data_IF_425043185490
#
_entry.id   IF_425043185490
#
_cell.length_a   1.000
_cell.length_b   1.000
_cell.length_c   1.000
_cell.angle_alpha   90.00
_cell.angle_beta   90.00
_cell.angle_gamma   90.00
#
_symmetry.space_group_name_H-M   'P 1'
#
loop_
_entity.id
_entity.type
_entity.pdbx_description
1 polymer ?
#
# COMPACT_ATOMS: atom_id res chain seq x y z
N UNK A 1 -4.94 -20.35 -24.91
CA UNK A 1 -5.85 -20.64 -23.97
C UNK A 1 -5.53 -19.74 -22.27
N UNK A 2 -6.55 -18.55 -22.14
CA UNK A 2 -5.80 -17.54 -21.58
C UNK A 2 -6.54 -17.95 -19.97
N UNK A 3 -5.30 -17.93 -19.28
CA UNK A 3 -4.98 -18.17 -17.97
C UNK A 3 -5.94 -16.97 -17.08
N UNK A 4 -7.42 -17.32 -16.63
CA UNK A 4 -8.21 -16.88 -16.06
C UNK A 4 -6.90 -16.31 -14.71
N UNK A 5 -6.99 -14.92 -14.52
CA UNK A 5 -6.39 -14.08 -12.96
C UNK A 5 -7.90 -13.80 -11.83
N UNK A 6 -8.27 -15.20 -11.90
CA UNK A 6 -8.99 -15.32 -10.35
C UNK A 6 -8.26 -15.46 -8.96
N UNK A 7 -6.87 -15.46 -9.26
CA UNK A 7 -6.10 -15.79 -7.81
C UNK A 7 -6.38 -14.32 -7.08
N UNK A 8 -6.66 -14.52 -5.39
CA UNK A 8 -6.70 -13.06 -5.26
C UNK A 8 -5.45 -12.47 -5.04
N UNK A 9 -5.74 -11.15 -5.47
CA UNK A 9 -4.84 -9.93 -5.75
C UNK A 9 -4.45 -9.90 -4.39
N UNK A 10 -3.61 -8.91 -3.49
CA UNK A 10 -3.69 -8.52 -2.45
C UNK A 10 -3.56 -7.32 -2.58
N UNK A 11 -5.10 -6.49 -2.38
CA UNK A 11 -5.09 -5.34 -2.80
C UNK A 11 -4.61 -4.03 -1.90
N UNK A 12 -3.96 -3.02 -2.50
CA UNK A 12 -3.25 -2.09 -1.33
C UNK A 12 -5.05 -0.93 -1.41
N UNK A 13 -4.96 -0.77 0.29
CA UNK A 13 -6.30 0.12 0.50
C UNK A 13 -5.48 1.55 0.56
N UNK A 14 -6.51 2.52 0.15
CA UNK A 14 -5.75 3.91 0.18
C UNK A 14 -7.34 4.88 0.26
N UNK A 15 -6.46 6.02 1.05
CA UNK A 15 -7.89 7.22 1.10
C UNK A 15 -7.74 8.29 0.08
N UNK A 16 -8.85 8.51 -0.19
CA UNK A 16 -8.72 9.68 -1.56
C UNK A 16 -8.40 10.94 -1.08
N UNK A 17 -7.90 11.70 -1.98
CA UNK A 17 -7.46 13.08 -2.00
C UNK A 17 -7.38 14.36 -1.25
N UNK A 18 -7.73 13.92 0.09
CA UNK A 18 -7.57 15.05 0.94
C UNK A 18 -7.02 13.72 2.75
N UNK A 19 -6.34 12.55 2.41
CA UNK A 19 -5.86 11.81 3.01
C UNK A 19 -5.01 11.12 2.77
N UNK A 20 -4.17 11.69 3.50
CA UNK A 20 -2.55 11.29 3.75
C UNK A 20 -2.14 9.45 3.87
N UNK A 21 -3.40 8.58 3.56
CA UNK A 21 -2.44 7.22 4.18
C UNK A 21 -2.86 6.14 3.10
N UNK A 22 -1.85 5.16 2.96
CA UNK A 22 -1.99 4.28 1.95
C UNK A 22 -1.72 2.75 2.89
N UNK A 23 -1.87 1.68 2.58
CA UNK A 23 -1.57 0.38 3.54
C UNK A 23 -2.17 -0.86 2.25
N UNK A 24 -1.23 -1.54 2.72
CA UNK A 24 -1.23 -2.90 1.68
C UNK A 24 -1.69 -4.64 2.39
N UNK A 25 -2.69 -5.20 1.81
CA UNK A 25 -3.17 -6.42 2.65
C UNK A 25 -1.64 -7.61 2.46
N UNK A 26 -2.15 -8.00 4.16
CA UNK A 26 -0.90 -8.87 4.18
C UNK A 26 -1.55 -10.52 4.49
N UNK A 27 -1.29 -11.45 3.33
CA UNK A 27 -1.53 -12.53 3.47
C UNK A 27 -0.99 -13.26 4.39
N UNK A 28 -0.24 -13.07 5.49
CA UNK A 28 0.38 -13.77 6.01
C UNK A 28 -0.67 -14.02 7.76
N UNK A 29 -1.75 -13.07 7.64
CA UNK A 29 -2.12 -12.62 9.01
C UNK A 29 -3.89 -12.61 7.90
N UNK A 30 -4.49 -13.22 8.64
CA UNK A 30 -6.14 -13.76 8.05
C UNK A 30 -6.42 -12.21 8.30
N UNK A 31 -7.21 -10.97 7.54
CA UNK A 31 -8.04 -9.90 7.45
C UNK A 31 -6.82 -9.11 8.04
N UNK A 32 -5.75 -9.17 7.38
CA UNK A 32 -4.27 -7.85 8.36
C UNK A 32 -4.31 -7.15 6.82
N UNK A 33 -3.62 -5.78 7.58
CA UNK A 33 -3.72 -4.71 6.77
C UNK A 33 -2.15 -4.42 7.09
N UNK A 34 -1.15 -3.84 6.84
CA UNK A 34 0.35 -3.62 7.43
C UNK A 34 0.41 -2.26 7.23
N UNK A 35 0.46 -0.99 7.92
CA UNK A 35 0.46 0.50 7.94
C UNK A 35 1.91 1.01 8.33
N UNK A 36 2.43 2.19 7.66
CA UNK A 36 3.06 2.39 8.08
C UNK A 36 2.85 4.23 8.58
N UNK A 37 2.70 4.30 9.90
CA UNK A 37 1.94 5.63 10.48
C UNK A 37 3.07 6.54 11.42
N UNK A 38 2.84 7.37 12.09
CA UNK A 38 3.23 8.43 12.94
C UNK A 38 3.16 7.60 14.41
N UNK A 39 4.10 7.73 15.41
CA UNK A 39 4.25 6.96 16.62
C UNK A 39 4.50 5.60 16.55
N UNK A 40 3.28 5.17 15.98
CA UNK A 40 3.47 3.82 15.80
C UNK A 40 4.95 3.08 14.46
N UNK A 41 5.06 3.52 14.01
CA UNK A 41 6.05 2.89 12.62
C UNK A 41 5.60 2.27 12.00
N UNK A 42 5.68 0.80 11.73
CA UNK A 42 5.38 -0.30 10.80
C UNK A 42 4.60 -0.95 11.51
N UNK A 43 3.20 -1.26 11.57
CA UNK A 43 2.14 -2.07 12.33
C UNK A 43 1.25 -3.18 11.40
N UNK A 44 0.39 -3.47 12.20
CA UNK A 44 -0.38 -4.43 11.72
C UNK A 44 -1.85 -4.18 12.56
N UNK A 45 -2.47 -3.59 11.01
CA UNK A 45 -4.02 -3.72 11.59
C UNK A 45 -5.03 -4.91 11.47
N UNK A 46 -5.98 -5.41 12.09
CA UNK A 46 -6.35 -6.59 11.67
C UNK A 46 -7.99 -6.05 11.26
N UNK A 47 -8.33 -6.25 10.07
CA UNK A 47 -10.28 -6.42 9.74
C UNK A 47 -10.26 -7.78 10.17
N UNK A 48 -11.99 -7.60 9.90
CA UNK A 48 -13.06 -9.02 10.49
C UNK A 48 -13.26 -9.61 8.73
N UNK A 49 -13.33 -10.60 9.13
CA UNK A 49 -14.45 -11.16 7.58
C UNK A 49 -14.98 -10.30 7.03
N UNK A 50 -16.21 -9.45 7.89
CA UNK A 50 -17.31 -8.97 7.85
C UNK A 50 -17.03 -7.27 7.85
N UNK A 51 -15.69 -6.87 8.37
CA UNK A 51 -15.86 -5.41 8.41
C UNK A 51 -14.07 -5.16 8.23
N UNK A 52 -13.81 -4.06 7.13
CA UNK A 52 -12.70 -3.76 7.11
C UNK A 52 -12.27 -2.27 8.04
N UNK A 53 -11.44 -3.09 9.19
CA UNK A 53 -10.81 -1.71 10.26
C UNK A 53 -10.18 -0.68 9.91
N UNK A 54 -9.63 -0.78 8.60
CA UNK A 54 -9.33 0.44 7.79
C UNK A 54 -10.12 1.57 7.54
N UNK A 55 -11.45 1.33 6.76
CA UNK A 55 -12.48 2.16 6.24
C UNK A 55 -12.85 2.54 7.76
N UNK A 56 -13.45 1.74 9.07
CA UNK A 56 -13.82 2.18 10.69
C UNK A 56 -12.91 3.07 10.73
N UNK A 57 -11.87 3.31 11.17
CA UNK A 57 -10.80 4.75 11.41
C UNK A 57 -10.98 5.65 10.71
N UNK A 58 -11.10 5.67 9.39
CA UNK A 58 -11.66 6.81 8.70
C UNK A 58 -12.78 6.80 7.82
N UNK A 59 -13.75 7.15 8.97
CA UNK A 59 -15.42 7.01 8.93
C UNK A 59 -16.13 8.59 7.83
N UNK A 60 -15.00 9.75 7.44
CA UNK A 60 -15.29 10.91 7.40
C UNK A 60 -14.10 10.98 6.01
N UNK A 61 -13.67 9.73 5.44
CA UNK A 61 -12.71 9.67 4.43
C UNK A 61 -13.58 8.90 3.32
N UNK A 62 -13.18 9.00 2.25
CA UNK A 62 -13.58 8.02 0.87
C UNK A 62 -12.27 7.01 1.03
N UNK A 63 -12.40 5.65 1.06
CA UNK A 63 -11.66 4.67 0.78
C UNK A 63 -11.74 4.03 -0.37
N UNK A 64 -10.39 3.40 -0.53
CA UNK A 64 -10.29 2.81 -1.91
C UNK A 64 -9.87 1.46 -1.62
N UNK A 65 -10.20 0.29 -2.49
CA UNK A 65 -8.88 -0.65 -2.58
C UNK A 65 -8.43 -0.95 -4.03
N UNK A 66 -7.37 -1.09 -4.65
CA UNK A 66 -7.25 -0.90 -6.18
C UNK A 66 -5.90 -2.54 -5.55
N UNK A 67 -5.63 -2.94 -7.04
CA UNK A 67 -4.55 -3.54 -7.14
C UNK A 67 -4.02 -3.24 -8.36
N UNK A 68 -2.67 -3.63 -8.92
CA UNK A 68 -1.85 -3.40 -9.93
C UNK A 68 -2.55 -4.43 -10.82
N UNK A 69 -2.80 -3.57 -12.09
CA UNK A 69 -3.21 -4.84 -13.43
C UNK A 69 -2.50 -6.00 -13.65
N UNK A 70 -1.14 -5.06 -13.82
CA UNK A 70 -0.13 -5.89 -14.76
C UNK A 70 1.00 -7.12 -13.91
N UNK A 71 0.37 -6.85 -12.56
CA UNK A 71 1.76 -7.96 -10.83
C UNK A 71 0.42 -9.32 -11.51
N UNK A 72 1.26 -9.98 -11.35
CA UNK A 72 0.83 -11.59 -11.28
C UNK A 72 0.46 -11.67 -9.77
N UNK A 73 -0.52 -12.84 -9.50
CA UNK A 73 -1.10 -13.52 -8.10
C UNK A 73 0.69 -13.79 -7.30
N UNK A 74 1.31 -14.00 -7.72
CA UNK A 74 2.46 -14.71 -7.03
C UNK A 74 3.06 -13.41 -6.59
N UNK A 75 3.26 -12.15 -7.50
CA UNK A 75 4.33 -11.13 -7.20
C UNK A 75 2.86 -10.02 -5.85
N UNK A 76 1.91 -9.80 -6.45
CA UNK A 76 1.20 -9.28 -5.14
C UNK A 76 0.96 -10.00 -3.76
N UNK A 77 1.36 -11.89 -3.67
CA UNK A 77 1.47 -12.17 -2.54
C UNK A 77 3.02 -12.11 -1.82
N UNK A 78 4.04 -11.50 -2.65
CA UNK A 78 5.14 -11.61 -2.45
C UNK A 78 5.50 -10.23 -1.89
N UNK A 79 4.72 -9.17 -2.36
CA UNK A 79 4.62 -7.82 -1.73
C UNK A 79 4.21 -7.89 -0.16
N UNK A 80 2.68 -8.50 -0.26
CA UNK A 80 2.00 -8.74 1.10
C UNK A 80 2.80 -9.43 2.04
N UNK A 81 3.82 -10.24 1.79
CA UNK A 81 4.62 -11.14 2.40
C UNK A 81 5.84 -9.91 3.31
N UNK A 82 6.26 -9.52 2.25
CA UNK A 82 7.68 -8.45 2.03
C UNK A 82 6.99 -7.60 3.78
N UNK A 83 5.86 -6.52 3.26
CA UNK A 83 5.40 -5.74 4.15
C UNK A 83 5.39 -6.22 5.44
N UNK A 84 4.69 -7.14 5.88
CA UNK A 84 4.70 -8.27 6.93
C UNK A 84 6.13 -8.35 7.87
N UNK A 85 7.18 -8.62 6.58
CA UNK A 85 8.57 -8.57 7.32
C UNK A 85 9.05 -6.96 8.26
N UNK A 86 8.66 -6.15 7.69
CA UNK A 86 8.65 -4.52 7.57
C UNK A 86 8.21 -3.75 8.67
N UNK A 87 7.20 -4.89 10.12
CA UNK A 87 6.30 -4.70 11.11
C UNK A 87 7.68 -4.58 12.36
N UNK A 88 7.41 -3.31 13.32
CA UNK A 88 8.00 -2.90 14.37
C UNK A 88 9.45 -2.13 13.77
N UNK A 89 9.71 -1.41 11.97
CA UNK A 89 10.06 -0.61 11.62
C UNK A 89 10.14 0.88 12.42
N UNK A 90 10.56 1.83 12.17
CA UNK A 90 10.02 3.29 12.69
C UNK A 90 9.45 3.69 11.17
N UNK A 91 8.77 4.88 11.46
CA UNK A 91 8.11 5.43 11.00
C UNK A 91 8.73 6.19 10.23
N UNK A 92 9.19 7.23 9.20
CA UNK A 92 9.54 8.45 8.24
C UNK A 92 8.87 9.35 8.32
N UNK A 93 9.23 10.17 9.02
CA UNK A 93 9.12 12.17 9.24
C UNK A 93 9.18 12.60 7.72
N UNK A 94 10.49 11.99 7.74
CA UNK A 94 11.12 12.19 6.73
C UNK A 94 10.68 12.29 4.80
N UNK A 95 9.73 13.07 4.30
CA UNK A 95 8.75 12.82 3.25
C UNK A 95 9.67 12.86 1.79
N UNK A 96 10.98 14.00 1.78
CA UNK A 96 11.64 14.35 0.89
C UNK A 96 13.02 14.05 0.61
N UNK A 97 13.00 12.60 1.34
CA UNK A 97 14.59 12.22 1.71
C UNK A 97 14.38 10.57 0.85
N UNK A 98 15.63 10.40 0.95
CA UNK A 98 15.72 8.65 0.31
C UNK A 98 14.41 7.51 0.33
N UNK A 99 14.00 7.91 -0.94
CA UNK A 99 12.51 6.58 -0.86
C UNK A 99 13.42 5.26 -1.19
N UNK A 100 14.33 4.57 -1.38
CA UNK A 100 13.91 3.70 -1.72
C UNK A 100 15.31 3.19 0.30
N UNK A 101 15.20 4.29 0.93
CA UNK A 101 15.74 3.57 2.37
C UNK A 101 14.44 2.50 2.83
N UNK A 102 15.40 1.47 3.70
CA UNK A 102 14.59 0.08 4.00
C UNK A 102 14.47 0.00 5.52
N UNK A 103 14.95 0.95 6.38
CA UNK A 103 15.52 1.10 8.15
C UNK A 103 14.30 1.69 8.37
N UNK A 104 13.06 2.81 8.09
CA UNK A 104 12.17 3.40 8.10
C UNK A 104 11.20 4.01 6.85
N UNK A 105 9.44 4.11 6.99
CA UNK A 105 9.14 3.66 6.03
C UNK A 105 8.07 5.21 6.45
N UNK A 106 7.57 5.90 5.40
CA UNK A 106 5.85 6.41 5.56
C UNK A 106 4.98 5.70 5.07
N UNK A 107 3.83 5.85 5.21
CA UNK A 107 2.64 5.39 4.37
C UNK A 107 2.72 4.69 2.83
N UNK A 108 2.73 5.57 2.45
CA UNK A 108 2.69 5.66 0.41
C UNK A 108 3.97 4.68 0.33
N UNK A 109 5.53 4.94 0.85
CA UNK A 109 6.64 4.89 0.59
C UNK A 109 6.73 3.22 1.06
N UNK A 110 5.93 2.58 2.03
CA UNK A 110 5.93 1.27 2.33
C UNK A 110 5.24 0.20 1.48
N UNK A 111 4.20 1.23 0.70
CA UNK A 111 3.24 0.07 -0.19
C UNK A 111 4.58 0.05 -1.44
N UNK A 112 5.37 1.72 -1.65
CA UNK A 112 5.64 1.18 -3.25
C UNK A 112 6.94 0.52 -2.83
N UNK A 113 7.33 0.42 -1.71
CA UNK A 113 8.60 -0.13 -1.11
C UNK A 113 8.53 -1.99 -1.51
N UNK A 114 7.43 -2.33 -1.19
CA UNK A 114 6.77 -3.70 -0.93
C UNK A 114 6.83 -4.18 -2.39
N UNK A 115 6.19 -3.53 -3.79
CA UNK A 115 6.41 -4.24 -4.91
C UNK A 115 8.01 -3.87 -5.54
N UNK A 116 8.00 -2.93 -5.33
CA UNK A 116 10.03 -2.36 -5.46
C UNK A 116 11.05 -3.67 -5.44
N UNK A 117 10.50 -3.99 -4.50
CA UNK A 117 11.94 -4.72 -3.27
C UNK A 117 11.40 -6.16 -3.46
N UNK A 118 10.00 -6.80 -3.18
CA UNK A 118 9.81 -8.23 -3.48
C UNK A 118 9.82 -8.89 -5.23
N UNK A 119 9.48 -7.78 -6.01
CA UNK A 119 8.69 -8.44 -7.35
C UNK A 119 9.16 -7.42 -8.52
N UNK A 120 10.09 -6.43 -7.90
CA UNK A 120 10.50 -5.44 -9.07
C UNK A 120 9.65 -4.34 -9.50
N UNK A 121 8.17 -4.36 -8.98
CA UNK A 121 7.06 -3.78 -9.68
C UNK A 121 7.46 -2.21 -9.17
N UNK A 122 7.42 -1.30 -10.55
CA UNK A 122 7.46 0.13 -9.62
C UNK A 122 6.30 0.42 -10.10
N UNK A 123 5.75 0.98 -8.48
CA UNK A 123 4.51 1.70 -8.88
C UNK A 123 4.67 3.45 -8.47
N UNK A 124 6.17 3.93 -8.35
CA UNK A 124 6.72 5.61 -8.32
C UNK A 124 5.98 5.68 -10.29
N UNK A 125 5.38 6.88 -10.22
CA UNK A 125 5.33 7.83 -11.47
C UNK A 125 6.06 8.91 -11.77
N UNK A 126 6.69 9.01 -10.83
CA UNK A 126 7.39 10.34 -11.04
C UNK A 126 7.28 11.94 -11.62
N UNK A 127 5.87 11.92 -11.95
CA UNK A 127 4.90 12.92 -12.55
C UNK A 127 4.58 13.78 -11.50
N UNK A 128 4.29 13.25 -10.08
CA UNK A 128 4.32 14.12 -9.40
C UNK A 128 5.17 14.35 -8.15
N UNK A 129 6.47 14.23 -8.55
CA UNK A 129 7.38 14.68 -7.77
C UNK A 129 7.49 16.49 -8.17
N UNK A 130 7.64 16.93 -6.63
CA UNK A 130 7.58 18.81 -7.03
C UNK A 130 8.57 19.10 -6.39
N UNK A 131 9.40 20.33 -7.14
CA UNK A 131 10.12 20.77 -6.72
C UNK A 131 11.83 19.82 -6.88
N UNK A 132 12.04 18.56 -7.66
CA UNK A 132 13.19 18.09 -7.40
C UNK A 132 13.18 16.93 -6.35
N UNK A 133 11.87 17.38 -5.56
CA UNK A 133 11.89 16.07 -4.25
C UNK A 133 11.52 15.02 -4.35
N UNK A 134 11.65 13.40 -4.75
CA UNK A 134 11.11 12.15 -4.84
C UNK A 134 10.65 11.68 -3.49
N UNK A 135 8.91 11.94 -4.15
CA UNK A 135 8.16 11.39 -2.64
C UNK A 135 6.95 10.50 -3.49
N UNK A 136 6.77 9.21 -2.95
CA UNK A 136 5.25 8.66 -3.58
C UNK A 136 4.36 8.97 -2.91
N UNK A 137 3.52 9.80 -3.18
CA UNK A 137 1.88 10.20 -2.98
C UNK A 137 1.20 9.02 -2.72
N UNK A 138 0.37 8.40 -1.72
CA UNK A 138 -0.77 7.74 -1.98
C UNK A 138 -1.58 8.14 -2.78
N UNK A 139 -2.11 9.19 -3.80
CA UNK A 139 -2.76 9.32 -5.13
C UNK A 139 -1.61 8.56 -6.38
N UNK A 140 -0.39 8.57 -6.21
CA UNK A 140 0.07 7.70 -7.36
C UNK A 140 -0.15 6.25 -7.36
N UNK A 141 -0.32 5.47 -6.36
CA UNK A 141 -0.67 4.17 -6.47
C UNK A 141 -1.69 4.01 -6.59
N UNK A 142 -2.94 5.09 -6.82
CA UNK A 142 -4.23 4.88 -7.55
C UNK A 142 -4.29 4.89 -8.65
N UNK A 143 -3.14 6.15 -9.14
CA UNK A 143 -3.12 6.49 -10.52
C UNK A 143 -2.68 5.98 -11.07
N UNK A 144 -1.23 4.51 -10.83
CA UNK A 144 -0.80 3.94 -10.98
C UNK A 144 -1.62 3.05 -12.26
N UNK A 145 -0.95 1.73 -13.01
CA UNK A 145 -1.56 0.63 -13.70
C UNK A 145 -2.08 -0.15 -12.78
N UNK A 146 -3.69 -0.05 -12.00
CA UNK A 146 -3.93 -0.42 -11.41
C UNK A 146 -5.90 -0.43 -11.44
N UNK A 147 -6.44 -1.73 -10.58
CA UNK A 147 -7.78 -1.90 -10.77
C UNK A 147 -8.24 -1.18 -9.75
N UNK A 148 -9.96 -0.86 -10.05
CA UNK A 148 -10.58 -0.28 -8.54
C UNK A 148 -11.21 -1.51 -7.98
N UNK A 149 -11.08 -2.57 -6.75
CA UNK A 149 -11.35 -3.44 -6.35
C UNK A 149 -12.73 -2.45 -5.62
N UNK A 150 -12.89 -2.01 -5.10
CA UNK A 150 -13.45 -1.66 -3.94
C UNK A 150 -13.73 0.39 -3.40
N UNK A 151 -14.73 0.39 -3.32
CA UNK A 151 -14.73 1.70 -2.79
C UNK A 151 -15.88 2.04 -1.97
N UNK A 152 -15.65 2.61 -0.79
CA UNK A 152 -16.47 2.97 0.44
C UNK A 152 -17.82 4.05 -0.38
N UNK A 153 -18.86 3.60 0.14
CA UNK A 153 -20.54 4.35 -0.36
C UNK A 153 -20.47 5.86 0.54
#
# INVERSE_FOLDING_TARGET
MTDGGSGIQVPVLGLEWSSWHAAIVAPQWLYAVVEAGPGNGVFVTYSSATTNNFERRYPNNQVWQVAPRTTSVSQDLEAGRWVGRQVGKPYNNDFAGDIRRTDKFYCSQLVWAAYYYSCGFDLDLTRYNTFGTWRIHPKEIYDADTALIYRKK
#
